data_IF_408160434717
#
_entry.id   IF_408160434717
#
_cell.length_a   1.000
_cell.length_b   1.000
_cell.length_c   1.000
_cell.angle_alpha   90.00
_cell.angle_beta   90.00
_cell.angle_gamma   90.00
#
_symmetry.space_group_name_H-M   'P 1'
#
loop_
_entity.id
_entity.type
_entity.pdbx_description
1 polymer ?
#
# COMPACT_ATOMS: atom_id res chain seq x y z
N UNK A 1 -21.31 -3.66 -2.01
CA UNK A 1 -20.88 -3.92 -0.82
C UNK A 1 -20.65 -2.85 0.02
N UNK A 2 -20.98 -2.41 1.32
CA UNK A 2 -20.89 -0.94 2.07
C UNK A 2 -19.25 -1.28 2.52
N UNK A 3 -18.29 -0.47 2.46
CA UNK A 3 -17.23 -0.24 2.80
C UNK A 3 -16.75 0.99 3.53
N UNK A 4 -16.47 0.87 4.73
CA UNK A 4 -15.40 2.58 5.34
C UNK A 4 -14.45 2.33 4.91
N UNK A 5 -13.50 3.31 3.80
CA UNK A 5 -12.46 3.60 3.95
C UNK A 5 -11.89 4.62 5.45
N UNK A 6 -10.57 4.31 6.25
CA UNK A 6 -10.16 5.10 7.33
C UNK A 6 -8.71 4.87 7.37
N UNK A 7 -7.93 5.78 8.04
CA UNK A 7 -6.86 5.89 8.67
C UNK A 7 -6.46 4.19 9.11
N UNK A 8 -5.79 3.81 8.92
CA UNK A 8 -4.77 2.38 9.64
C UNK A 8 -4.89 2.87 11.44
N UNK A 9 -5.11 2.41 12.37
CA UNK A 9 -4.73 2.30 13.31
C UNK A 9 -4.11 0.42 14.34
N UNK A 10 -3.27 0.54 14.99
CA UNK A 10 -2.02 -0.27 15.52
C UNK A 10 -3.27 -1.82 15.49
N UNK A 11 -4.29 -1.74 15.88
CA UNK A 11 -5.25 -2.90 16.15
C UNK A 11 -5.53 -3.85 14.53
N UNK A 12 -5.27 -2.73 13.82
CA UNK A 12 -5.36 -3.18 12.40
C UNK A 12 -4.28 -4.60 12.32
N UNK A 13 -2.58 -4.37 12.76
CA UNK A 13 -2.06 -5.00 12.54
C UNK A 13 -2.00 -6.68 11.58
N UNK A 14 -2.61 -7.10 12.54
CA UNK A 14 -2.82 -8.52 12.46
C UNK A 14 -3.59 -9.00 10.88
N UNK A 15 -4.87 -8.27 10.84
CA UNK A 15 -5.63 -8.36 9.92
C UNK A 15 -5.11 -8.19 8.35
N UNK A 16 -4.28 -7.03 8.70
CA UNK A 16 -3.50 -6.35 7.58
C UNK A 16 -2.37 -7.03 6.81
N UNK A 17 -1.53 -7.89 7.94
CA UNK A 17 -0.69 -8.98 7.40
C UNK A 17 -1.10 -9.69 6.92
N UNK A 18 -2.31 -10.47 7.91
CA UNK A 18 -3.23 -11.62 7.07
C UNK A 18 -3.25 -10.54 5.75
N UNK A 19 -3.84 -10.78 5.41
CA UNK A 19 -4.19 -9.74 3.89
C UNK A 19 -3.36 -9.20 2.99
N UNK A 20 -2.58 -8.87 3.53
CA UNK A 20 -0.96 -8.82 2.63
C UNK A 20 -0.84 -9.75 2.10
N UNK A 21 -0.49 -10.68 3.20
CA UNK A 21 0.60 -12.79 2.93
C UNK A 21 -0.91 -13.22 1.95
N UNK A 22 -2.01 -13.36 1.99
CA UNK A 22 -2.78 -13.50 0.58
C UNK A 22 -2.82 -12.81 -0.68
N UNK A 23 -2.47 -11.69 -0.44
CA UNK A 23 -2.43 -10.97 -1.75
C UNK A 23 -0.94 -10.90 -2.53
N UNK A 24 0.09 -10.86 -1.36
CA UNK A 24 1.81 -10.48 -1.77
C UNK A 24 2.25 -11.57 -1.14
N UNK A 25 2.09 -12.96 -1.94
CA UNK A 25 3.09 -14.04 -0.96
C UNK A 25 4.44 -14.02 -0.92
N UNK A 26 5.11 -13.04 -2.11
CA UNK A 26 6.45 -12.51 -1.76
C UNK A 26 6.69 -11.94 0.22
N UNK A 27 5.79 -11.81 0.35
CA UNK A 27 5.93 -11.07 2.06
C UNK A 27 6.03 -12.07 3.06
N UNK A 28 6.21 -13.09 3.02
CA UNK A 28 6.63 -14.27 3.15
C UNK A 28 7.94 -15.20 2.81
N UNK A 29 8.74 -13.93 2.47
CA UNK A 29 10.50 -14.64 1.61
C UNK A 29 11.21 -14.25 1.96
N UNK A 30 11.56 -14.85 3.22
CA UNK A 30 12.54 -14.44 4.54
C UNK A 30 14.16 -13.92 3.54
N UNK A 31 14.21 -14.07 2.17
CA UNK A 31 15.31 -13.62 1.84
C UNK A 31 15.21 -11.87 1.38
N UNK A 32 13.93 -11.46 1.56
CA UNK A 32 13.98 -10.13 0.98
C UNK A 32 13.27 -9.24 2.07
N UNK A 33 14.42 -9.25 3.32
CA UNK A 33 13.77 -8.37 4.76
C UNK A 33 13.43 -7.19 4.27
N UNK A 34 13.52 -6.12 3.32
CA UNK A 34 12.70 -4.99 2.92
C UNK A 34 11.14 -5.34 2.42
N UNK A 35 10.53 -7.03 2.71
CA UNK A 35 9.16 -6.94 2.40
C UNK A 35 8.57 -7.58 3.64
N UNK A 36 9.30 -7.26 4.55
CA UNK A 36 8.67 -7.59 5.96
C UNK A 36 7.50 -6.65 6.06
N UNK A 37 6.06 -6.95 6.48
CA UNK A 37 4.96 -6.75 6.44
C UNK A 37 4.76 -5.46 7.97
N UNK A 38 5.46 -6.49 9.01
CA UNK A 38 5.86 -6.04 10.18
C UNK A 38 6.96 -4.51 9.87
N UNK A 39 7.78 -4.82 10.03
CA UNK A 39 8.59 -3.59 9.21
C UNK A 39 8.16 -2.38 9.11
N UNK A 40 7.40 -2.76 7.44
CA UNK A 40 7.03 -2.08 6.77
C UNK A 40 5.63 -1.17 7.70
N UNK A 41 4.61 -1.80 8.31
CA UNK A 41 3.46 -1.11 9.12
C UNK A 41 4.57 -0.14 9.83
N UNK A 42 5.47 -0.78 10.95
CA UNK A 42 6.29 0.22 11.86
C UNK A 42 7.26 1.09 11.13
N UNK A 43 7.70 1.50 10.13
CA UNK A 43 8.34 2.57 9.39
C UNK A 43 7.39 3.21 8.93
N UNK A 44 6.24 2.40 8.16
CA UNK A 44 4.86 3.80 7.90
C UNK A 44 4.65 4.54 9.56
N UNK A 45 4.01 3.90 10.70
CA UNK A 45 3.62 4.35 11.51
C UNK A 45 5.10 5.47 12.23
N UNK A 46 5.64 6.02 12.12
CA UNK A 46 7.29 6.33 12.41
C UNK A 46 7.22 7.60 11.45
N UNK A 47 6.26 7.36 10.08
CA UNK A 47 7.00 8.64 9.49
C UNK A 47 5.53 9.50 8.88
N UNK A 48 4.99 8.69 8.38
CA UNK A 48 3.75 9.58 7.73
C UNK A 48 2.13 8.35 7.83
N UNK A 49 1.83 8.07 9.50
CA UNK A 49 0.91 7.31 9.21
C UNK A 49 -0.77 7.52 9.07
N UNK A 50 -0.88 8.67 8.83
CA UNK A 50 -2.29 9.73 8.40
C UNK A 50 -2.12 9.31 6.69
N UNK A 51 -1.09 8.33 6.17
CA UNK A 51 -1.20 8.25 4.52
C UNK A 51 -1.42 6.84 4.30
N UNK A 52 -1.93 5.41 5.48
CA UNK A 52 -2.06 4.29 5.91
C UNK A 52 -3.28 4.06 5.78
N UNK A 53 -4.04 3.45 4.34
CA UNK A 53 -5.36 3.59 4.73
C UNK A 53 -5.83 2.27 4.63
N UNK A 54 -6.80 1.86 5.58
CA UNK A 54 -7.74 0.68 5.90
C UNK A 54 -9.25 0.74 5.15
N UNK A 55 -9.95 -0.58 4.45
CA UNK A 55 -10.91 -0.27 4.24
C UNK A 55 -11.38 -1.58 4.81
N UNK A 56 -12.90 -1.53 5.97
CA UNK A 56 -13.70 -2.03 6.49
C UNK A 56 -14.78 -2.63 6.60
N UNK A 57 -15.04 -3.53 6.01
CA UNK A 57 -16.94 -3.74 5.94
C UNK A 57 -17.82 -3.20 6.76
N UNK A 58 -18.83 -2.64 6.97
CA UNK A 58 -19.61 -1.79 7.95
C UNK A 58 -20.18 -2.90 8.62
N UNK A 59 -20.29 -3.91 7.87
CA UNK A 59 -21.94 -5.46 8.67
C UNK A 59 -21.24 -6.25 9.55
N UNK A 60 -19.84 -5.71 9.61
CA UNK A 60 -18.94 -7.14 10.67
C UNK A 60 -17.61 -6.39 11.46
N UNK A 61 -16.92 -4.85 10.56
CA UNK A 61 -15.98 -4.68 10.91
C UNK A 61 -14.76 -5.05 10.50
N UNK A 62 -14.81 -6.46 9.41
CA UNK A 62 -13.49 -7.30 8.83
C UNK A 62 -12.92 -6.07 8.06
N UNK A 63 -11.84 -6.21 7.89
CA UNK A 63 -10.76 -5.81 7.36
C UNK A 63 -10.38 -6.36 5.51
N UNK A 64 -11.03 -5.67 4.53
CA UNK A 64 -11.37 -5.93 3.64
C UNK A 64 -10.31 -5.47 2.28
N UNK A 65 -9.27 -4.31 2.56
CA UNK A 65 -8.55 -3.76 1.48
C UNK A 65 -7.77 -2.52 2.13
N UNK A 66 -6.61 -2.32 1.90
CA UNK A 66 -5.52 -1.77 2.32
C UNK A 66 -4.78 -0.84 1.13
N UNK A 67 -4.40 0.36 1.12
CA UNK A 67 -3.49 1.69 0.64
C UNK A 67 -2.74 2.31 1.29
N UNK A 68 -1.17 1.83 1.51
CA UNK A 68 -0.51 2.10 1.74
C UNK A 68 0.69 3.66 0.59
N UNK A 69 -0.04 4.83 1.39
CA UNK A 69 0.45 6.01 0.25
C UNK A 69 1.97 6.41 0.92
N UNK A 70 2.73 7.54 -0.07
CA UNK A 70 3.68 8.31 1.58
C UNK A 70 4.02 9.70 -0.07
N UNK A 71 3.97 10.40 0.83
CA UNK A 71 4.88 11.83 0.45
C UNK A 71 6.35 12.20 0.83
N UNK A 72 7.37 12.23 -0.66
CA UNK A 72 8.40 12.92 -0.15
C UNK A 72 8.95 13.81 -0.06
N UNK A 73 8.10 15.23 -0.29
CA UNK A 73 8.07 16.41 -0.81
C UNK A 73 8.43 16.93 -2.46
N UNK A 74 8.17 15.80 -3.25
CA UNK A 74 8.76 15.44 -4.67
C UNK A 74 7.85 14.74 -5.55
N UNK A 75 7.42 13.31 -5.10
CA UNK A 75 6.77 12.89 -5.48
C UNK A 75 5.97 11.63 -4.62
N UNK A 76 4.65 11.65 -4.66
CA UNK A 76 3.67 10.16 -4.34
C UNK A 76 3.88 9.29 -4.42
N UNK A 77 3.99 7.83 -3.46
CA UNK A 77 4.35 6.89 -3.92
C UNK A 77 2.56 5.66 -3.16
N UNK A 78 2.67 4.58 -3.74
CA UNK A 78 1.56 3.61 -3.79
C UNK A 78 2.10 2.83 -3.51
N UNK A 79 1.67 1.79 -2.26
CA UNK A 79 1.91 0.12 -2.16
C UNK A 79 1.33 0.22 -1.42
N UNK A 80 1.55 -1.31 -1.74
CA UNK A 80 0.35 -2.43 -1.19
C UNK A 80 -0.67 -2.07 -0.93
N UNK A 81 -1.01 -2.13 -2.05
CA UNK A 81 -2.57 -1.66 -2.31
C UNK A 81 -3.43 -3.07 -2.51
N UNK A 82 -4.03 -3.86 -1.55
CA UNK A 82 -4.54 -4.57 -1.47
C UNK A 82 -6.24 -4.78 -1.65
N UNK A 83 -7.06 -6.05 -1.80
CA UNK A 83 -8.71 -6.12 -1.84
C UNK A 83 -8.64 -7.63 -1.69
N UNK A 84 -9.37 -8.00 -0.57
CA UNK A 84 -10.02 -9.41 -0.27
C UNK A 84 -10.31 -10.17 -1.86
N UNK A 85 -10.60 -11.05 -1.66
CA UNK A 85 -11.07 -11.85 -2.63
C UNK A 85 -11.78 -11.60 -2.73
N UNK A 86 -13.06 -11.81 -1.63
CA UNK A 86 -14.60 -11.80 -1.72
C UNK A 86 -14.78 -10.32 -1.72
N UNK A 87 -14.24 -9.35 -1.76
CA UNK A 87 -14.24 -7.90 -1.93
C UNK A 87 -14.03 -7.34 -3.03
N UNK A 88 -13.16 -7.96 -4.14
CA UNK A 88 -12.94 -7.91 -5.45
C UNK A 88 -14.03 -7.52 -6.68
N UNK A 89 -14.12 -6.69 -7.29
CA UNK A 89 -14.72 -6.49 -8.53
C UNK A 89 -16.21 -5.60 -8.39
N UNK A 90 -16.09 -5.15 -6.85
CA UNK A 90 -16.94 -4.21 -6.32
C UNK A 90 -16.58 -2.58 -6.28
N UNK A 91 -15.47 -2.44 -6.99
CA UNK A 91 -15.01 -0.64 -6.83
C UNK A 91 -13.92 -0.50 -6.02
N UNK A 92 -13.96 -1.57 -4.83
CA UNK A 92 -12.81 -1.24 -3.34
C UNK A 92 -11.48 -0.79 -4.12
N UNK A 93 -11.32 -1.63 -4.83
CA UNK A 93 -9.67 -1.13 -5.44
C UNK A 93 -9.70 0.04 -5.85
N UNK A 94 -10.56 0.67 -6.63
CA UNK A 94 -10.62 2.21 -7.14
C UNK A 94 -11.27 3.14 -6.06
N UNK A 95 -11.61 2.61 -5.03
CA UNK A 95 -11.73 3.87 -3.85
C UNK A 95 -10.93 3.92 -2.98
N UNK A 96 -10.21 2.70 -2.58
CA UNK A 96 -8.98 2.94 -2.28
C UNK A 96 -7.76 3.95 -2.94
N UNK A 97 -7.47 3.63 -4.19
CA UNK A 97 -6.42 4.32 -5.26
C UNK A 97 -6.82 5.76 -5.21
N UNK A 98 -8.09 6.25 -5.14
CA UNK A 98 -8.80 7.53 -5.46
C UNK A 98 -8.79 8.11 -4.34
N UNK A 99 -8.89 7.59 -2.91
CA UNK A 99 -9.15 8.23 -1.49
C UNK A 99 -7.58 8.49 -1.68
N UNK A 100 -6.12 7.81 -1.59
CA UNK A 100 -5.09 7.73 -1.38
C UNK A 100 -3.98 9.38 -2.52
N UNK A 101 -4.86 8.78 -3.62
CA UNK A 101 -4.42 10.23 -4.35
C UNK A 101 -5.07 11.64 -4.28
N UNK A 102 -6.34 11.29 -3.24
CA UNK A 102 -7.07 12.61 -3.07
C UNK A 102 -5.79 13.00 -1.57
N UNK A 103 -5.55 12.41 -0.78
CA UNK A 103 -4.96 12.91 0.52
C UNK A 103 -4.10 13.23 -0.22
N UNK A 104 -3.02 12.35 -0.85
CA UNK A 104 -1.66 13.48 -1.48
C UNK A 104 -2.05 14.67 -2.22
N UNK A 105 -3.05 14.61 -3.05
CA UNK A 105 -3.47 16.43 -4.10
C UNK A 105 -3.24 17.30 -2.50
N UNK A 106 -4.11 16.83 -1.39
CA UNK A 106 -4.14 17.76 -0.46
C UNK A 106 -2.70 18.26 0.71
N UNK A 107 -2.12 17.38 0.34
CA UNK A 107 -0.29 17.99 0.71
C UNK A 107 0.56 18.63 -0.20
N UNK A 108 -0.34 18.87 -1.74
CA UNK A 108 -0.01 19.42 -2.48
C UNK A 108 1.10 18.83 -3.44
N UNK A 109 1.08 17.04 -3.30
CA UNK A 109 1.89 16.39 -4.42
C UNK A 109 0.74 16.18 -5.78
N UNK A 110 2.19 16.58 -6.97
CA UNK A 110 1.67 16.82 -8.24
C UNK A 110 1.63 15.61 -9.18
N UNK A 111 2.32 14.71 -8.56
CA UNK A 111 2.77 13.17 -8.90
C UNK A 111 3.05 12.55 -8.43
N UNK A 112 2.26 11.15 -8.35
CA UNK A 112 1.90 10.06 -7.45
C UNK A 112 2.60 8.73 -8.52
N UNK A 113 3.42 7.84 -8.17
CA UNK A 113 4.30 6.74 -8.47
C UNK A 113 3.77 5.55 -8.10
N UNK A 114 3.87 4.21 -8.52
CA UNK A 114 3.76 3.03 -8.32
C UNK A 114 4.78 1.90 -9.44
N UNK A 115 4.65 0.76 -8.78
CA UNK A 115 5.19 -0.47 -9.59
C UNK A 115 4.57 -1.37 -9.45
N UNK A 116 4.28 -1.99 -11.12
CA UNK A 116 3.89 -3.41 -10.75
C UNK A 116 4.69 -3.99 -11.13
N UNK A 117 4.61 -5.79 -11.13
CA UNK A 117 5.40 -6.32 -11.63
C UNK A 117 5.26 -6.70 -12.92
N UNK A 118 6.09 -6.77 -13.49
CA UNK A 118 6.07 -6.95 -15.36
C UNK A 118 5.07 -8.24 -15.71
N UNK A 119 5.10 -9.25 -14.97
CA UNK A 119 4.41 -10.44 -15.10
C UNK A 119 2.76 -10.53 -15.01
N UNK A 120 1.99 -9.29 -14.29
CA UNK A 120 0.88 -8.54 -13.76
C UNK A 120 0.51 -8.08 -14.22
N UNK A 121 -0.51 -7.86 -15.50
CA UNK A 121 -1.14 -7.55 -16.47
C UNK A 121 -2.05 -6.88 -16.65
N UNK A 122 -2.92 -7.66 -16.03
CA UNK A 122 -4.05 -7.48 -15.28
C UNK A 122 -4.25 -6.40 -13.85
N UNK A 123 -2.64 -6.27 -13.11
CA UNK A 123 -2.89 -4.86 -12.08
C UNK A 123 -2.35 -4.05 -13.19
N UNK A 124 -1.43 -4.12 -13.88
CA UNK A 124 -1.33 -2.68 -14.83
C UNK A 124 -2.60 -2.20 -16.12
N UNK A 125 -3.26 -3.03 -16.33
CA UNK A 125 -4.75 -2.51 -16.73
C UNK A 125 -5.47 -1.91 -16.03
N UNK A 126 -5.43 -2.60 -14.38
CA UNK A 126 -6.17 -1.86 -13.58
C UNK A 126 -5.83 -0.33 -13.18
N UNK A 127 -4.33 -0.17 -13.31
CA UNK A 127 -4.05 1.28 -13.09
C UNK A 127 -4.37 2.17 -14.30
N UNK A 128 -3.50 1.33 -15.36
CA UNK A 128 -3.84 2.06 -16.64
C UNK A 128 -5.59 3.57 -16.75
N UNK A 129 -6.60 2.17 -16.18
CA UNK A 129 -7.61 2.78 -16.47
C UNK A 129 -8.30 3.46 -15.52
N UNK A 130 -7.38 3.96 -14.57
CA UNK A 130 -7.24 5.23 -13.09
C UNK A 130 -6.53 6.11 -13.53
N UNK A 131 -6.02 6.13 -14.70
CA UNK A 131 -5.10 7.34 -15.46
C UNK A 131 -3.26 7.25 -15.49
N UNK A 132 -2.94 6.21 -14.71
CA UNK A 132 -1.50 5.77 -14.82
C UNK A 132 -0.88 5.32 -16.17
N UNK A 133 0.03 5.73 -16.28
CA UNK A 133 0.91 5.71 -17.39
C UNK A 133 2.53 4.99 -16.86
N UNK A 134 2.63 4.40 -18.07
CA UNK A 134 4.53 4.07 -18.18
C UNK A 134 4.82 5.02 -18.16
N UNK A 135 5.83 6.26 -17.61
CA UNK A 135 6.65 6.65 -18.25
C UNK A 135 7.89 5.60 -19.03
N UNK A 136 8.50 7.10 -19.91
CA UNK A 136 9.61 6.73 -20.54
C UNK A 136 11.19 6.93 -19.89
N UNK A 137 11.31 5.86 -18.51
CA UNK A 137 12.11 6.13 -17.55
C UNK A 137 12.14 4.27 -17.12
N UNK A 138 13.64 4.25 -16.93
CA UNK A 138 14.09 2.83 -16.26
C UNK A 138 14.31 3.33 -14.58
N UNK A 139 13.10 2.09 -14.05
CA UNK A 139 12.99 1.86 -12.32
C UNK A 139 14.61 1.05 -12.15
N UNK A 140 15.46 2.12 -11.18
CA UNK A 140 16.55 1.19 -10.86
C UNK A 140 16.01 1.50 -9.26
N UNK A 141 16.98 0.19 -8.98
CA UNK A 141 16.77 0.05 -7.04
C UNK A 141 18.14 -0.32 -6.32
N UNK A 142 18.28 0.06 -5.71
CA UNK A 142 19.96 -0.12 -5.03
C UNK A 142 19.77 -0.21 -3.32
N UNK A 143 19.79 -1.73 -2.51
CA UNK A 143 19.58 -2.15 -1.26
C UNK A 143 20.88 -0.80 -0.45
N UNK A 144 20.52 -0.62 0.61
CA UNK A 144 21.15 0.05 1.44
C UNK A 144 21.66 -1.18 2.69
N UNK A 145 22.80 -0.41 3.07
CA UNK A 145 23.19 -1.21 4.37
C UNK A 145 21.79 -1.01 5.55
N UNK A 146 21.34 -1.74 5.84
CA UNK A 146 20.73 -1.50 7.38
C UNK A 146 21.74 -1.27 8.43
N UNK A 147 21.46 0.08 8.93
CA UNK A 147 22.28 0.21 10.55
C UNK A 147 21.35 -0.44 11.68
N UNK A 148 21.85 -1.69 11.95
CA UNK A 148 21.88 -2.13 13.26
C UNK A 148 21.41 -0.96 14.39
N UNK A 149 20.56 -1.11 14.18
CA UNK A 149 20.02 -0.32 15.61
C UNK A 149 20.64 -0.81 16.73
N UNK A 150 21.54 -0.50 17.35
CA UNK A 150 22.10 -0.86 18.79
C UNK A 150 20.68 -0.68 19.42
N UNK A 151 20.24 -1.74 19.84
CA UNK A 151 18.80 -1.86 20.80
C UNK A 151 19.52 -1.38 22.23
N UNK A 152 19.15 0.01 22.71
CA UNK A 152 19.28 0.28 24.13
C UNK A 152 19.00 -0.35 25.17
N UNK A 153 19.89 -1.50 26.10
CA UNK A 153 19.38 -2.29 27.02
C UNK A 153 18.73 -1.13 28.23
#
# INVERSE_FOLDING_TARGET
MSVTIRVFSEADTEAVIALWLQAFPEYNDASRPHRNPRLSIANKLGTQPELFFVATREVDGALVGTAMAGYDGHRGWLYSVAVAPEARRHGLGTRLVRHAENALAALGCMKLNLQVLTDKAEVLAFYERLGYRADAVVSLGKRLAAQESEAFV
#
